data_IF_104773400447
#
_entry.id   IF_104773400447
#
_cell.length_a   1.000
_cell.length_b   1.000
_cell.length_c   1.000
_cell.angle_alpha   90.00
_cell.angle_beta   90.00
_cell.angle_gamma   90.00
#
_symmetry.space_group_name_H-M   'P 1'
#
loop_
_entity.id
_entity.type
_entity.pdbx_description
1 polymer ?
#
# COMPACT_ATOMS: atom_id res chain seq x y z
N UNK A 1 8.09 10.28 13.89
CA UNK A 1 7.43 11.05 15.41
C UNK A 1 7.81 9.35 15.83
N UNK A 2 7.45 8.17 15.44
CA UNK A 2 7.18 6.69 15.43
C UNK A 2 8.57 5.68 15.38
N UNK A 3 9.49 6.83 14.59
CA UNK A 3 10.80 5.97 15.17
C UNK A 3 11.23 6.57 16.24
N UNK A 4 10.97 7.69 17.21
CA UNK A 4 11.77 8.32 17.92
C UNK A 4 10.93 7.46 19.26
N UNK A 5 9.48 6.50 19.28
CA UNK A 5 8.70 5.76 19.95
C UNK A 5 9.39 4.21 19.85
N UNK A 6 9.70 4.05 19.16
CA UNK A 6 10.04 3.16 18.44
C UNK A 6 11.62 2.58 18.97
N UNK A 7 12.78 3.87 19.09
CA UNK A 7 13.95 3.88 19.68
C UNK A 7 13.51 4.02 21.07
N UNK A 8 12.90 4.69 21.75
CA UNK A 8 13.06 4.84 22.89
C UNK A 8 11.85 3.74 23.71
N UNK A 9 10.98 2.92 23.10
CA UNK A 9 10.82 1.36 23.34
C UNK A 9 11.61 0.32 23.29
N UNK A 10 12.43 0.46 21.86
CA UNK A 10 13.72 -0.90 22.18
C UNK A 10 14.74 -0.49 22.96
N UNK A 11 15.10 0.84 23.20
CA UNK A 11 16.25 0.69 23.91
C UNK A 11 15.82 1.21 25.54
N UNK A 12 14.77 0.95 26.10
CA UNK A 12 14.39 1.07 27.10
C UNK A 12 13.67 -0.40 27.72
N UNK A 13 13.30 -1.55 26.56
CA UNK A 13 13.22 -2.54 26.71
C UNK A 13 13.85 -3.69 26.01
N UNK A 14 14.84 -4.03 26.82
CA UNK A 14 16.31 -4.79 26.30
C UNK A 14 16.01 -5.33 24.55
N UNK A 15 16.80 -5.07 23.44
CA UNK A 15 16.66 -5.16 22.13
C UNK A 15 16.64 -6.59 22.25
N UNK A 16 15.06 -7.15 21.76
CA UNK A 16 14.95 -8.34 21.30
C UNK A 16 13.96 -8.30 20.22
N UNK A 17 13.75 -9.38 19.20
CA UNK A 17 13.04 -9.81 18.35
C UNK A 17 11.48 -9.86 18.80
N UNK A 18 11.46 -9.78 20.25
CA UNK A 18 10.41 -10.28 20.61
C UNK A 18 9.22 -8.98 20.88
N UNK A 19 10.65 -7.87 21.42
CA UNK A 19 10.02 -6.44 21.82
C UNK A 19 10.05 -5.41 20.56
N UNK A 20 10.51 -5.57 19.18
CA UNK A 20 10.21 -5.19 18.02
C UNK A 20 8.82 -5.40 17.30
N UNK A 21 8.52 -6.82 17.36
CA UNK A 21 7.62 -7.45 16.85
C UNK A 21 6.47 -7.14 17.69
N UNK A 22 6.35 -6.38 19.31
CA UNK A 22 5.24 -6.42 19.70
C UNK A 22 4.96 -4.37 19.50
N UNK A 23 6.39 -3.89 19.01
CA UNK A 23 6.03 -2.45 18.94
C UNK A 23 5.45 -2.90 16.84
N UNK A 24 5.94 -2.78 16.34
CA UNK A 24 5.45 -3.20 14.97
C UNK A 24 3.88 -3.43 15.16
N UNK A 25 3.00 -4.78 15.36
CA UNK A 25 2.06 -5.10 16.09
C UNK A 25 1.49 -3.95 15.99
N UNK A 26 1.47 -3.45 17.29
CA UNK A 26 1.16 -1.99 18.05
C UNK A 26 0.80 -0.95 17.19
N UNK A 27 1.96 -0.66 16.28
CA UNK A 27 1.89 0.77 15.69
C UNK A 27 1.22 -0.03 14.23
N UNK A 28 0.93 -0.96 13.74
CA UNK A 28 0.13 -1.59 12.49
C UNK A 28 -1.58 -1.42 12.90
N UNK A 29 -1.15 -1.96 14.28
CA UNK A 29 -2.73 -1.57 14.48
C UNK A 29 -3.65 -0.42 15.17
N UNK A 30 -2.75 0.20 15.07
CA UNK A 30 -3.13 1.77 15.08
C UNK A 30 -3.20 2.13 13.72
N UNK A 31 -2.45 2.27 12.52
CA UNK A 31 -2.52 2.50 11.41
C UNK A 31 -3.60 1.76 10.72
N UNK A 32 -4.11 0.83 11.20
CA UNK A 32 -5.42 -0.10 10.14
C UNK A 32 -6.80 0.69 10.40
N UNK A 33 -6.51 1.78 11.51
CA UNK A 33 -7.64 2.97 12.31
C UNK A 33 -7.72 3.99 11.44
N UNK A 34 -6.79 3.83 10.67
CA UNK A 34 -6.53 5.75 9.81
C UNK A 34 -6.23 5.62 8.45
N UNK A 35 -6.27 4.34 8.03
CA UNK A 35 -6.05 3.61 6.65
C UNK A 35 -7.63 3.30 5.60
N UNK A 36 -8.66 3.25 6.27
CA UNK A 36 -9.91 3.02 5.86
C UNK A 36 -10.77 4.25 5.69
N UNK A 37 -11.43 4.99 4.78
CA UNK A 37 -11.48 4.45 3.32
C UNK A 37 -10.11 5.15 2.41
N UNK A 38 -9.02 4.70 2.18
CA UNK A 38 -8.08 4.95 1.52
C UNK A 38 -8.78 5.73 0.23
N UNK A 39 -8.51 6.61 -0.33
CA UNK A 39 -9.17 7.44 -1.63
C UNK A 39 -7.59 7.47 -2.27
N UNK A 40 -7.86 7.32 -3.76
CA UNK A 40 -7.14 7.41 -4.98
C UNK A 40 -7.48 8.53 -5.33
N UNK A 41 -6.46 9.40 -5.74
CA UNK A 41 -6.85 10.85 -6.41
C UNK A 41 -6.75 10.50 -7.94
N UNK A 42 -7.82 11.54 -8.13
CA UNK A 42 -8.42 11.36 -9.76
C UNK A 42 -7.37 11.64 -10.80
N UNK A 43 -7.46 11.34 -12.27
CA UNK A 43 -7.05 11.52 -13.11
C UNK A 43 -7.27 11.72 -13.98
N UNK A 44 -7.11 13.09 -14.50
CA UNK A 44 -7.79 13.36 -16.38
C UNK A 44 -6.50 13.66 -16.70
N UNK A 45 -6.52 12.30 -18.33
CA UNK A 45 -5.60 13.03 -19.20
C UNK A 45 -6.53 12.77 -20.47
N UNK A 46 -6.04 13.34 -21.50
CA UNK A 46 -6.59 13.80 -22.77
C UNK A 46 -7.57 13.10 -23.19
N UNK A 47 -7.67 11.54 -23.06
CA UNK A 47 -8.51 10.50 -23.69
C UNK A 47 -9.00 9.19 -22.35
N UNK A 48 -8.35 10.22 -21.11
CA UNK A 48 -9.21 8.88 -20.47
C UNK A 48 -9.05 9.55 -19.38
N UNK A 49 -9.95 9.45 -18.47
CA UNK A 49 -10.33 9.88 -16.97
C UNK A 49 -10.68 8.46 -15.77
N UNK A 50 -9.92 9.02 -14.23
CA UNK A 50 -10.38 8.11 -12.90
C UNK A 50 -10.88 9.19 -12.23
N UNK A 51 -11.90 8.71 -11.74
CA UNK A 51 -12.48 9.57 -10.73
C UNK A 51 -12.90 8.59 -9.42
N UNK A 52 -13.07 8.90 -7.94
CA UNK A 52 -13.42 8.64 -6.86
C UNK A 52 -12.68 6.64 -6.86
N UNK A 53 -11.45 6.83 -7.18
CA UNK A 53 -11.37 5.98 -6.51
C UNK A 53 -11.31 5.44 -5.41
N UNK A 54 -11.26 4.43 -4.32
CA UNK A 54 -11.26 4.19 -2.76
C UNK A 54 -10.52 2.59 -3.02
N UNK A 55 -10.01 2.57 -1.88
CA UNK A 55 -8.81 1.54 -1.59
C UNK A 55 -9.76 0.59 -0.60
N UNK A 56 -10.31 -0.37 -0.35
CA UNK A 56 -11.03 -1.38 1.31
C UNK A 56 -9.88 -2.13 1.19
N UNK A 57 -9.68 -3.10 2.40
CA UNK A 57 -9.10 -3.83 3.07
C UNK A 57 -7.42 -3.88 3.10
N UNK A 58 -7.36 -2.48 3.50
CA UNK A 58 -6.29 -2.18 4.02
C UNK A 58 -6.35 -2.12 5.77
N UNK A 59 -7.60 -1.87 6.37
CA UNK A 59 -7.41 -2.76 7.44
C UNK A 59 -7.07 -4.25 7.74
N UNK A 60 -7.00 -4.96 6.86
CA UNK A 60 -6.15 -6.85 6.92
C UNK A 60 -4.40 -6.49 7.09
N UNK A 61 -3.93 -4.68 6.91
CA UNK A 61 -2.24 -5.23 7.19
C UNK A 61 -2.02 -5.80 8.67
N UNK A 62 -0.96 -6.76 8.32
CA UNK A 62 -0.48 -7.52 9.01
C UNK A 62 1.15 -7.78 8.96
N UNK A 63 1.62 -8.31 10.22
CA UNK A 63 3.35 -8.08 9.95
C UNK A 63 3.43 -9.73 9.52
N UNK A 64 4.14 -9.48 8.17
CA UNK A 64 4.21 -10.86 7.80
C UNK A 64 5.99 -11.76 8.34
N UNK A 65 5.94 -12.37 9.92
CA UNK A 65 6.80 -13.53 10.33
C UNK A 65 7.34 -12.08 10.81
N UNK A 66 9.00 -12.61 11.23
CA UNK A 66 9.73 -11.62 12.59
C UNK A 66 10.71 -10.69 11.51
N UNK A 67 10.41 -9.71 12.47
CA UNK A 67 11.29 -8.48 12.62
C UNK A 67 12.53 -8.71 12.60
N UNK A 68 13.75 -8.94 11.22
CA UNK A 68 15.45 -8.83 12.06
C UNK A 68 15.84 -7.48 12.31
N UNK A 69 16.43 -7.90 13.36
CA UNK A 69 17.63 -6.36 13.84
C UNK A 69 18.90 -6.97 13.48
N UNK A 70 19.53 -6.02 12.78
CA UNK A 70 20.66 -5.70 12.30
C UNK A 70 21.61 -4.87 13.68
N UNK A 71 22.97 -4.73 13.94
CA UNK A 71 23.51 -4.02 14.38
C UNK A 71 24.47 -3.64 13.70
N UNK A 72 24.34 -2.56 13.13
CA UNK A 72 25.25 -1.79 11.80
C UNK A 72 25.81 -0.29 12.76
N UNK A 73 27.32 -0.15 13.03
CA UNK A 73 27.96 1.09 12.96
C UNK A 73 27.60 1.56 13.69
N UNK A 74 27.15 0.71 14.93
CA UNK A 74 26.68 2.02 16.59
C UNK A 74 24.96 2.09 16.69
N UNK A 75 24.85 1.47 15.29
CA UNK A 75 22.77 1.71 15.27
C UNK A 75 22.37 0.43 15.17
N UNK A 76 20.64 0.31 15.26
CA UNK A 76 20.22 -0.88 14.53
C UNK A 76 19.41 -0.64 13.94
N UNK A 77 19.69 -1.13 12.90
CA UNK A 77 18.40 -1.33 11.86
C UNK A 77 17.68 -2.64 11.68
N UNK A 78 16.51 -2.41 11.36
CA UNK A 78 15.30 -3.03 11.44
C UNK A 78 14.76 -3.21 10.18
N UNK A 79 14.65 -4.62 9.93
CA UNK A 79 14.07 -5.13 8.75
C UNK A 79 12.47 -5.57 8.92
N UNK A 80 10.96 -4.84 8.59
CA UNK A 80 9.95 -5.23 8.78
C UNK A 80 9.39 -6.04 7.93
N UNK A 81 8.76 -7.08 7.30
CA UNK A 81 7.97 -7.35 5.99
C UNK A 81 6.37 -7.16 6.83
N UNK A 82 5.60 -6.65 5.89
CA UNK A 82 4.44 -5.98 6.04
C UNK A 82 3.82 -6.35 5.01
N UNK A 83 2.69 -7.32 5.03
CA UNK A 83 1.46 -7.59 4.49
C UNK A 83 0.19 -7.23 4.62
N UNK A 84 -0.51 -7.10 3.27
CA UNK A 84 -2.43 -7.01 3.44
C UNK A 84 -2.90 -7.73 2.52
N UNK A 85 -4.37 -8.52 2.70
CA UNK A 85 -4.63 -9.15 2.22
C UNK A 85 -5.83 -8.80 1.55
N UNK A 86 -6.91 -9.15 0.57
CA UNK A 86 -7.95 -9.22 0.51
C UNK A 86 -8.60 -7.79 -0.14
N UNK A 87 -7.49 -7.01 -0.81
CA UNK A 87 -7.82 -5.17 -1.08
C UNK A 87 -8.31 -5.51 -2.36
N UNK A 88 -9.46 -4.29 -1.94
CA UNK A 88 -10.55 -3.78 -3.07
C UNK A 88 -10.37 -2.62 -3.50
N UNK A 89 -10.40 -2.64 -4.75
CA UNK A 89 -9.92 -0.81 -5.54
C UNK A 89 -11.84 -0.65 -6.29
N UNK A 90 -12.42 0.53 -6.21
CA UNK A 90 -13.36 0.63 -6.51
C UNK A 90 -12.85 1.81 -7.49
N UNK A 91 -13.22 2.13 -8.76
CA UNK A 91 -13.23 3.40 -9.41
C UNK A 91 -14.11 3.39 -10.18
N UNK A 92 -14.44 4.66 -10.57
CA UNK A 92 -15.07 5.06 -11.80
C UNK A 92 -13.91 5.37 -12.67
N UNK A 93 -14.11 5.45 -14.69
CA UNK A 93 -13.47 5.33 -15.38
C UNK A 93 -14.13 6.37 -16.39
N UNK A 94 -13.66 7.17 -17.30
CA UNK A 94 -13.70 7.39 -18.61
C UNK A 94 -12.94 7.35 -19.28
N UNK A 95 -13.19 6.68 -21.18
CA UNK A 95 -12.18 6.68 -21.81
C UNK A 95 -12.94 7.54 -23.03
N UNK A 96 -12.23 8.26 -24.04
CA UNK A 96 -12.65 8.90 -25.36
C UNK A 96 -12.62 7.30 -25.97
N UNK A 97 -13.25 7.61 -26.94
CA UNK A 97 -13.34 6.24 -28.07
C UNK A 97 -14.07 6.91 -29.40
N UNK A 98 -12.84 7.06 -30.48
CA UNK A 98 -13.69 7.96 -31.57
C UNK A 98 -14.63 9.50 -31.24
N UNK A 99 -15.85 9.48 -31.40
CA UNK A 99 -16.23 10.95 -31.00
C UNK A 99 -17.24 10.93 -29.73
N UNK A 100 -17.07 9.97 -28.79
CA UNK A 100 -17.93 9.75 -27.46
C UNK A 100 -17.36 9.37 -25.97
N UNK A 101 -17.63 9.31 -25.48
CA UNK A 101 -16.95 8.91 -23.90
C UNK A 101 -17.32 7.63 -23.71
N UNK A 102 -16.53 6.97 -23.01
CA UNK A 102 -17.00 5.16 -22.55
C UNK A 102 -17.18 5.75 -20.80
N UNK A 103 -17.86 5.47 -20.14
CA UNK A 103 -17.91 5.56 -18.84
C UNK A 103 -18.81 4.10 -18.26
N UNK A 104 -17.88 4.12 -16.96
CA UNK A 104 -17.99 2.96 -16.21
C UNK A 104 -17.60 2.67 -14.70
N UNK A 105 -17.68 2.15 -14.72
CA UNK A 105 -17.29 1.57 -13.35
C UNK A 105 -16.55 0.06 -13.09
N UNK A 106 -15.10 -0.05 -12.71
CA UNK A 106 -14.35 -1.02 -12.03
C UNK A 106 -13.86 -1.50 -10.71
N UNK A 107 -13.87 -2.64 -10.72
CA UNK A 107 -13.48 -3.33 -9.06
C UNK A 107 -12.83 -4.06 -9.44
N UNK A 108 -10.98 -3.84 -8.71
CA UNK A 108 -10.37 -4.90 -9.06
C UNK A 108 -10.14 -5.47 -7.44
N UNK A 109 -9.69 -6.72 -6.96
CA UNK A 109 -9.25 -7.38 -6.16
C UNK A 109 -7.59 -7.49 -6.20
N UNK A 110 -7.15 -7.37 -4.62
CA UNK A 110 -5.71 -7.58 -4.90
C UNK A 110 -5.13 -8.69 -4.01
N UNK A 111 -4.95 -9.93 -4.64
CA UNK A 111 -5.08 -10.97 -3.33
C UNK A 111 -3.77 -10.62 -2.30
N UNK A 112 -3.23 -10.11 -2.46
CA UNK A 112 -2.07 -9.77 -0.94
C UNK A 112 -1.45 -8.80 -2.17
N UNK A 113 -0.40 -7.60 -0.96
CA UNK A 113 0.28 -6.83 -0.87
C UNK A 113 1.29 -6.71 0.18
N UNK A 114 2.66 -6.80 -0.51
CA UNK A 114 3.51 -7.04 0.80
C UNK A 114 4.48 -6.33 0.21
N UNK A 115 5.19 -5.58 1.47
CA UNK A 115 6.39 -4.56 1.79
C UNK A 115 7.34 -5.11 2.66
N UNK A 116 8.77 -4.59 2.41
CA UNK A 116 9.89 -4.70 2.99
C UNK A 116 10.35 -3.23 3.69
N UNK A 117 10.66 -2.82 4.66
CA UNK A 117 10.49 -1.53 4.93
C UNK A 117 11.67 -1.79 5.94
N UNK A 118 12.51 -1.42 5.98
CA UNK A 118 14.02 -0.76 6.82
C UNK A 118 14.15 0.36 7.73
N UNK A 119 14.56 0.26 8.49
CA UNK A 119 14.27 1.29 9.84
C UNK A 119 16.05 1.36 10.50
N UNK A 120 16.24 2.71 10.03
CA UNK A 120 17.90 3.00 10.88
C UNK A 120 17.63 3.76 11.65
N UNK A 121 18.36 3.73 12.97
CA UNK A 121 18.51 4.57 14.04
C UNK A 121 19.50 5.42 14.18
N UNK A 122 20.68 5.11 13.13
CA UNK A 122 21.68 6.19 12.91
C UNK A 122 21.97 7.14 12.36
N UNK A 123 20.50 6.99 11.25
CA UNK A 123 20.65 8.01 10.04
C UNK A 123 18.93 8.93 10.32
N UNK A 124 18.51 8.72 11.17
CA UNK A 124 17.44 8.32 11.28
C UNK A 124 16.17 8.31 10.21
N UNK A 125 16.82 7.13 9.01
CA UNK A 125 16.35 7.32 7.77
C UNK A 125 15.25 5.52 7.91
N UNK A 126 13.90 6.27 7.52
CA UNK A 126 13.17 5.04 7.16
C UNK A 126 12.66 4.87 5.66
N UNK A 127 13.37 3.30 5.16
CA UNK A 127 13.39 3.25 3.46
C UNK A 127 11.81 2.52 3.45
N UNK A 128 10.99 2.31 2.63
CA UNK A 128 9.67 1.73 1.80
C UNK A 128 10.01 0.88 0.94
N UNK A 129 10.12 -0.28 0.63
CA UNK A 129 10.39 -1.39 -1.06
C UNK A 129 9.96 -2.33 -0.82
N UNK A 130 8.59 -2.06 -2.19
CA UNK A 130 7.67 -3.22 -2.17
C UNK A 130 8.19 -4.63 -2.40
N UNK A 131 7.95 -5.90 -2.12
CA UNK A 131 8.70 -6.51 -2.27
C UNK A 131 7.85 -7.37 -3.08
N UNK A 132 6.69 -7.36 -2.64
CA UNK A 132 5.36 -8.31 -3.78
C UNK A 132 4.17 -7.86 -3.84
N UNK A 133 4.01 -7.65 -5.20
CA UNK A 133 2.72 -7.06 -5.94
C UNK A 133 1.97 -8.13 -6.66
N UNK A 134 0.76 -9.15 -5.49
CA UNK A 134 0.04 -9.61 -5.78
C UNK A 134 -0.91 -9.63 -7.05
N UNK A 135 -1.30 -10.23 -7.63
CA UNK A 135 -2.11 -10.36 -8.69
C UNK A 135 -3.19 -9.28 -8.68
N UNK A 136 -3.77 -8.79 -9.62
CA UNK A 136 -4.92 -7.76 -9.85
C UNK A 136 -5.85 -8.14 -10.40
N UNK A 137 -6.70 -8.80 -9.68
CA UNK A 137 -7.93 -9.25 -10.94
C UNK A 137 -9.02 -8.31 -10.89
N UNK A 138 -9.34 -8.18 -12.28
CA UNK A 138 -10.91 -7.40 -12.45
C UNK A 138 -12.00 -8.42 -12.07
N UNK A 139 -12.52 -8.28 -11.31
CA UNK A 139 -13.61 -8.19 -10.48
C UNK A 139 -14.67 -8.20 -11.34
N UNK A 140 -15.31 -7.08 -11.44
CA UNK A 140 -16.58 -6.36 -12.10
C UNK A 140 -16.04 -5.14 -12.46
N UNK A 141 -16.00 -5.15 -14.30
CA UNK A 141 -16.26 -3.76 -14.80
C UNK A 141 -17.86 -3.71 -15.57
N UNK A 142 -18.40 -2.46 -15.67
CA UNK A 142 -19.77 -1.83 -16.08
C UNK A 142 -19.39 -0.50 -17.39
N UNK A 143 -19.92 -0.58 -18.32
CA UNK A 143 -20.09 0.52 -19.24
C UNK A 143 -19.44 -0.10 -20.86
N UNK A 144 -19.02 -1.05 -20.51
CA UNK A 144 -18.16 -2.26 -21.32
C UNK A 144 -19.12 -2.88 -22.41
N UNK A 145 -19.16 -2.61 -23.82
CA UNK A 145 -19.54 -4.45 -24.63
C UNK A 145 -18.07 -5.43 -24.23
N UNK A 146 -17.84 -6.39 -24.58
CA UNK A 146 -17.25 -7.48 -24.61
C UNK A 146 -16.12 -7.07 -25.23
N UNK A 147 -16.07 -6.12 -26.15
CA UNK A 147 -14.95 -6.41 -26.88
C UNK A 147 -13.36 -5.14 -26.83
N UNK A 148 -13.72 -4.91 -25.47
CA UNK A 148 -12.51 -3.50 -25.30
C UNK A 148 -11.62 -4.26 -24.22
N UNK A 149 -10.91 -5.82 -24.36
CA UNK A 149 -10.01 -5.97 -23.52
C UNK A 149 -8.82 -5.25 -23.13
N UNK A 150 -8.41 -4.24 -24.48
CA UNK A 150 -7.19 -3.05 -24.33
C UNK A 150 -7.48 -2.42 -23.10
N UNK A 151 -8.52 -2.09 -22.89
CA UNK A 151 -9.44 -1.02 -21.72
C UNK A 151 -9.07 -1.61 -20.67
N UNK A 152 -9.52 -2.71 -20.34
CA UNK A 152 -9.33 -3.15 -18.78
C UNK A 152 -7.73 -3.48 -18.54
N UNK A 153 -6.88 -3.33 -19.36
CA UNK A 153 -5.42 -3.67 -19.45
C UNK A 153 -5.15 -2.26 -18.66
N UNK A 154 -6.11 -1.42 -19.24
CA UNK A 154 -5.32 0.18 -19.25
C UNK A 154 -5.97 0.50 -17.85
N UNK A 155 -7.19 0.60 -17.62
CA UNK A 155 -7.80 0.48 -15.92
C UNK A 155 -6.58 -0.29 -14.73
N UNK A 156 -6.87 -1.55 -14.96
CA UNK A 156 -5.97 -1.91 -13.86
C UNK A 156 -4.47 -1.95 -13.64
N UNK A 157 -3.61 -1.16 -15.02
CA UNK A 157 -2.35 -1.09 -14.88
C UNK A 157 -1.83 0.32 -14.10
N UNK A 158 -3.34 1.74 -14.89
CA UNK A 158 -2.98 2.81 -14.02
C UNK A 158 -3.13 2.68 -12.68
N UNK A 159 -4.69 2.30 -12.21
CA UNK A 159 -4.69 1.76 -10.63
C UNK A 159 -3.59 0.85 -9.93
N UNK A 160 -3.11 -0.09 -10.23
CA UNK A 160 -1.53 -0.52 -10.51
C UNK A 160 -0.74 -0.01 -9.51
N UNK A 161 -0.57 1.18 -10.46
CA UNK A 161 0.85 2.09 -10.05
C UNK A 161 0.33 2.78 -9.10
N UNK A 162 -1.04 4.04 -9.02
CA UNK A 162 -0.93 4.57 -8.42
C UNK A 162 -1.35 4.10 -7.40
N UNK A 163 -2.32 3.09 -6.56
CA UNK A 163 -2.23 2.28 -5.51
C UNK A 163 -1.25 2.08 -4.89
N UNK A 164 0.06 1.38 -5.49
CA UNK A 164 1.26 0.99 -5.08
C UNK A 164 2.10 2.64 -4.46
N UNK A 165 2.24 3.20 -5.38
CA UNK A 165 3.12 4.28 -4.84
C UNK A 165 2.42 5.27 -3.68
N UNK A 166 1.07 5.03 -3.47
CA UNK A 166 0.29 5.66 -2.16
C UNK A 166 0.44 5.00 -1.33
N UNK A 167 0.42 3.74 -1.14
CA UNK A 167 0.51 2.67 -0.45
C UNK A 167 2.15 3.13 0.51
N UNK A 168 3.04 2.84 -0.40
CA UNK A 168 4.33 3.10 -0.02
C UNK A 168 4.74 4.31 0.74
N UNK A 169 4.41 5.84 0.13
CA UNK A 169 4.04 7.43 0.86
C UNK A 169 3.24 6.96 2.08
N UNK A 170 2.04 6.24 2.13
CA UNK A 170 1.70 6.00 3.55
C UNK A 170 2.48 5.60 4.79
N UNK A 171 3.01 4.37 4.22
CA UNK A 171 3.64 3.60 4.95
C UNK A 171 4.95 4.35 5.24
N UNK A 172 5.61 4.71 4.35
CA UNK A 172 7.18 5.93 4.96
C UNK A 172 6.60 7.28 5.67
N UNK A 173 5.60 7.65 6.12
CA UNK A 173 5.13 9.01 6.56
C UNK A 173 4.68 8.11 7.68
N UNK A 174 3.99 7.43 7.86
CA UNK A 174 3.51 6.72 9.45
C UNK A 174 4.76 6.17 10.34
N UNK A 175 6.06 5.82 9.49
CA UNK A 175 7.11 5.55 10.50
C UNK A 175 8.37 6.21 10.27
N UNK A 176 8.76 7.12 9.35
CA UNK A 176 9.04 8.64 9.88
C UNK A 176 8.58 9.50 11.00
#
# INVERSE_FOLDING_TARGET
LLLKFFIDYIFKNDVSIGNANKYVDKALKKLRKEFEPFKIPDVEEKNYEIHKGRVTGLSSLYRHGDCTLDYEDGGILMTIEVAVRNVAINVQYAKKFLFFWIKGHAMISVDSFAVKMKISTKNSESSCQVINLGKYELKRLTGMSILLNWLVKLVVNVVARKSRKKIIRALEQFFS
#
